data_IF_157167057265
#
_entry.id   IF_157167057265
#
_cell.length_a   1.000
_cell.length_b   1.000
_cell.length_c   1.000
_cell.angle_alpha   90.00
_cell.angle_beta   90.00
_cell.angle_gamma   90.00
#
_symmetry.space_group_name_H-M   'P 1'
#
loop_
_entity.id
_entity.type
_entity.pdbx_description
1 polymer ?
#
# COMPACT_ATOMS: atom_id res chain seq x y z
N UNK A 1 -1.69 4.79 25.04
CA UNK A 1 -2.23 4.50 23.81
C UNK A 1 -1.84 5.45 22.40
N UNK A 2 -1.39 4.71 21.13
CA UNK A 2 -0.85 6.06 20.48
C UNK A 2 -1.65 6.07 19.65
N UNK A 3 -1.28 7.17 19.06
CA UNK A 3 -2.95 7.82 17.86
C UNK A 3 -2.59 6.75 16.86
N UNK A 4 -1.34 6.75 16.19
CA UNK A 4 -0.99 6.05 14.94
C UNK A 4 0.02 5.54 15.18
N UNK A 5 0.52 4.07 15.00
CA UNK A 5 1.52 3.12 14.63
C UNK A 5 2.23 3.45 13.29
N UNK A 6 3.31 3.35 12.68
CA UNK A 6 3.98 2.68 11.37
C UNK A 6 4.55 1.87 11.49
N UNK A 7 4.75 1.29 10.45
CA UNK A 7 5.22 -0.21 10.35
C UNK A 7 5.79 0.59 8.88
N UNK A 8 7.90 0.23 9.00
CA UNK A 8 8.58 0.61 7.91
C UNK A 8 9.36 -0.77 7.56
N UNK A 9 9.46 -0.99 6.34
CA UNK A 9 10.14 -2.40 5.87
C UNK A 9 11.17 -1.95 5.37
N UNK A 10 12.49 -2.34 5.56
CA UNK A 10 13.82 -2.09 5.02
C UNK A 10 14.51 -3.22 4.24
N UNK A 11 15.13 -3.31 2.83
CA UNK A 11 16.03 -3.93 2.57
C UNK A 11 16.70 -3.28 1.78
N UNK A 12 18.24 -3.11 2.09
CA UNK A 12 19.15 -2.55 1.03
C UNK A 12 18.81 -1.32 0.55
N UNK A 13 17.79 -0.30 0.90
CA UNK A 13 17.06 0.94 0.85
C UNK A 13 18.29 1.66 1.19
N UNK A 14 18.36 2.79 0.00
CA UNK A 14 19.00 4.29 0.29
C UNK A 14 18.45 4.88 1.33
N UNK A 15 19.94 5.27 2.05
CA UNK A 15 19.85 5.95 3.34
C UNK A 15 19.06 7.72 3.41
N UNK A 16 19.36 8.18 2.16
CA UNK A 16 18.34 9.53 1.96
C UNK A 16 17.20 8.89 1.96
N UNK A 17 16.46 8.38 1.31
CA UNK A 17 15.27 8.23 1.15
C UNK A 17 14.32 7.55 2.68
N UNK A 18 15.13 6.79 3.14
CA UNK A 18 14.96 5.76 4.01
C UNK A 18 14.85 7.21 5.38
N UNK A 19 15.65 8.28 5.45
CA UNK A 19 16.04 9.15 6.19
C UNK A 19 14.53 10.13 6.44
N UNK A 20 14.05 10.72 4.89
CA UNK A 20 13.27 11.43 4.66
C UNK A 20 11.87 10.95 4.98
N UNK A 21 11.72 9.54 4.47
CA UNK A 21 10.60 8.56 5.07
C UNK A 21 10.59 8.91 6.64
N UNK A 22 11.57 8.56 7.32
CA UNK A 22 11.29 8.35 8.91
C UNK A 22 10.80 9.91 9.15
N UNK A 23 11.36 11.07 8.97
CA UNK A 23 11.10 12.39 9.51
C UNK A 23 9.74 13.03 9.16
N UNK A 24 9.63 12.39 7.49
CA UNK A 24 8.51 13.16 7.40
C UNK A 24 6.90 12.22 8.24
N UNK A 25 7.27 10.93 8.95
CA UNK A 25 6.04 10.48 9.97
C UNK A 25 6.57 11.02 11.05
N UNK A 26 7.94 11.25 11.53
CA UNK A 26 7.64 11.78 12.92
C UNK A 26 7.74 13.16 13.03
N UNK A 27 7.39 13.93 11.59
CA UNK A 27 7.02 15.51 11.89
C UNK A 27 6.03 15.50 12.69
N UNK A 28 5.28 15.29 13.07
CA UNK A 28 4.17 15.60 14.22
C UNK A 28 3.56 15.95 15.56
N UNK A 29 2.59 16.39 15.70
CA UNK A 29 2.31 16.98 17.58
C UNK A 29 1.71 15.21 17.63
N UNK A 30 1.28 14.21 17.27
CA UNK A 30 0.46 13.27 17.58
C UNK A 30 1.27 12.06 18.14
N UNK A 31 0.29 11.12 19.10
CA UNK A 31 1.97 10.33 19.81
C UNK A 31 1.68 9.15 19.09
N UNK A 32 3.02 9.00 19.01
CA UNK A 32 3.35 8.41 17.42
C UNK A 32 4.30 7.10 17.37
N UNK A 33 4.31 5.96 17.53
CA UNK A 33 4.89 4.94 16.99
C UNK A 33 5.86 4.52 15.61
N UNK A 34 7.04 4.57 15.45
CA UNK A 34 7.57 4.07 14.22
C UNK A 34 8.60 2.43 14.44
N UNK A 35 7.88 1.58 13.85
CA UNK A 35 8.76 0.18 13.99
C UNK A 35 9.39 -0.04 12.61
N UNK A 36 10.65 0.34 12.47
CA UNK A 36 11.33 -0.47 11.67
C UNK A 36 11.98 -1.29 11.59
N UNK A 37 11.65 -1.98 10.53
CA UNK A 37 12.15 -4.04 10.12
C UNK A 37 12.91 -3.93 9.22
N UNK A 38 14.40 -4.04 9.76
CA UNK A 38 15.40 -3.89 8.77
C UNK A 38 15.57 -5.58 8.06
N UNK A 39 15.09 -6.25 7.05
CA UNK A 39 15.08 -7.19 6.49
C UNK A 39 16.55 -7.42 5.51
N UNK A 40 17.25 -5.93 6.11
CA UNK A 40 18.86 -6.50 5.31
C UNK A 40 19.28 -7.64 5.47
N UNK A 41 20.48 -7.96 5.17
CA UNK A 41 21.63 -8.95 5.10
C UNK A 41 22.48 -8.57 6.45
N UNK A 42 22.41 -7.14 6.56
CA UNK A 42 23.71 -6.37 7.61
C UNK A 42 22.92 -5.31 8.15
N UNK A 43 22.81 -5.25 9.67
CA UNK A 43 21.71 -4.27 10.28
C UNK A 43 22.68 -3.14 10.30
N UNK A 44 23.40 -2.51 9.30
CA UNK A 44 24.42 -1.48 8.89
C UNK A 44 23.25 -0.22 9.26
N UNK A 45 22.18 -0.37 9.48
CA UNK A 45 20.97 1.01 10.10
C UNK A 45 20.30 1.05 11.30
N UNK A 46 21.32 0.09 11.96
CA UNK A 46 20.90 -0.18 13.31
C UNK A 46 21.44 1.24 14.44
N UNK A 47 21.96 2.28 13.74
CA UNK A 47 22.08 3.66 14.20
C UNK A 47 20.78 4.38 14.48
N UNK A 48 19.95 4.34 13.15
CA UNK A 48 18.47 5.36 13.16
C UNK A 48 17.62 5.14 14.24
N UNK A 49 17.94 4.17 15.33
CA UNK A 49 16.95 3.77 16.33
C UNK A 49 17.48 5.16 17.34
N UNK A 50 18.05 6.00 17.19
CA UNK A 50 18.05 7.37 18.14
C UNK A 50 16.66 7.93 18.83
N UNK A 51 15.53 8.17 18.03
CA UNK A 51 14.74 8.53 18.35
C UNK A 51 13.49 7.67 19.19
N UNK A 52 13.28 8.39 20.37
CA UNK A 52 12.38 7.01 21.63
C UNK A 52 11.08 6.61 20.74
N UNK A 53 10.59 7.38 20.27
CA UNK A 53 9.49 7.30 19.30
C UNK A 53 9.77 5.98 18.19
N UNK A 54 11.18 5.39 17.81
CA UNK A 54 11.41 4.30 16.93
C UNK A 54 11.72 3.29 17.78
N UNK A 55 11.24 1.91 16.86
CA UNK A 55 11.78 0.81 17.43
C UNK A 55 11.91 -0.16 16.52
N UNK A 56 13.55 -0.54 16.15
CA UNK A 56 14.57 -1.15 15.43
C UNK A 56 14.07 -2.81 15.78
N UNK A 57 13.88 -3.25 14.89
CA UNK A 57 13.66 -4.91 14.78
C UNK A 57 14.82 -4.99 13.10
N UNK A 58 15.59 -5.59 13.90
CA UNK A 58 16.78 -6.68 12.76
C UNK A 58 16.10 -8.01 12.35
N UNK A 59 15.72 -8.37 11.30
CA UNK A 59 15.28 -9.50 10.68
C UNK A 59 15.92 -10.02 9.25
N UNK A 60 17.07 -10.53 9.19
CA UNK A 60 17.80 -11.12 8.07
C UNK A 60 17.00 -12.40 7.57
N UNK A 61 16.02 -13.11 8.21
CA UNK A 61 15.20 -13.88 7.92
C UNK A 61 14.77 -13.88 6.16
N UNK A 62 14.48 -12.01 6.02
CA UNK A 62 13.40 -11.89 4.59
C UNK A 62 12.36 -12.28 4.44
N UNK A 63 11.05 -12.55 5.35
CA UNK A 63 10.00 -13.04 5.38
C UNK A 63 8.81 -12.98 3.74
N UNK A 64 9.55 -11.62 3.74
CA UNK A 64 8.90 -10.80 2.67
C UNK A 64 8.04 -9.50 3.63
N UNK A 65 7.20 -8.70 2.23
CA UNK A 65 7.25 -7.67 2.41
C UNK A 65 5.96 -7.30 3.58
N UNK A 66 4.74 -8.47 3.04
CA UNK A 66 3.27 -8.33 4.13
C UNK A 66 3.72 -9.32 5.63
N UNK A 67 4.68 -9.84 5.38
CA UNK A 67 4.79 -10.56 6.36
C UNK A 67 5.40 -9.97 7.31
N UNK A 68 6.33 -8.90 7.09
CA UNK A 68 7.03 -8.37 7.77
C UNK A 68 6.49 -7.24 8.51
N UNK A 69 5.40 -6.69 7.67
CA UNK A 69 4.66 -6.11 8.57
C UNK A 69 3.49 -6.20 9.34
N UNK A 70 3.85 -7.63 8.67
CA UNK A 70 2.57 -8.13 10.29
C UNK A 70 3.25 -8.54 11.80
N UNK A 71 4.47 -8.19 11.57
CA UNK A 71 4.94 -8.54 12.62
C UNK A 71 4.97 -7.36 13.62
N UNK A 72 5.02 -5.95 12.69
CA UNK A 72 4.51 -4.66 13.76
C UNK A 72 2.82 -4.93 14.10
N UNK A 73 1.93 -5.17 13.16
CA UNK A 73 0.66 -4.89 13.14
C UNK A 73 0.07 -5.77 14.17
N UNK A 74 1.18 -6.84 14.55
CA UNK A 74 0.81 -8.16 15.51
C UNK A 74 1.00 -7.38 16.54
N UNK A 75 1.88 -6.97 17.05
CA UNK A 75 2.48 -6.43 18.32
C UNK A 75 2.08 -4.87 18.19
N UNK A 76 1.28 -4.09 17.51
CA UNK A 76 0.93 -3.09 18.14
C UNK A 76 -0.65 -2.88 17.78
N UNK A 77 -1.46 -3.07 16.69
CA UNK A 77 -2.63 -3.32 17.13
C UNK A 77 -3.88 -3.01 17.90
N UNK A 78 -3.21 -3.38 18.96
CA UNK A 78 -4.02 -3.38 19.95
C UNK A 78 -3.83 -2.21 20.92
N UNK A 79 -2.72 -1.39 20.44
CA UNK A 79 -1.90 -0.36 21.17
C UNK A 79 -2.27 1.35 20.19
N UNK A 80 -2.97 1.14 19.19
CA UNK A 80 -3.40 2.07 18.42
C UNK A 80 -4.40 1.51 17.96
N UNK A 81 -5.30 3.37 17.27
CA UNK A 81 -6.33 3.60 16.46
C UNK A 81 -6.46 3.44 15.27
N UNK A 82 -5.00 3.97 14.97
CA UNK A 82 -4.32 4.11 13.06
C UNK A 82 -3.32 3.29 13.06
N UNK A 83 -3.32 2.64 12.01
CA UNK A 83 -2.04 1.94 11.65
C UNK A 83 -1.54 2.24 9.73
N UNK A 84 -0.85 2.54 10.05
CA UNK A 84 0.10 3.27 8.81
C UNK A 84 1.38 2.05 8.31
N UNK A 85 1.00 1.35 7.16
CA UNK A 85 1.85 0.53 6.14
C UNK A 85 2.59 1.55 5.34
N UNK A 86 3.94 1.62 5.38
CA UNK A 86 4.73 2.75 4.63
C UNK A 86 5.80 2.27 4.07
N UNK A 87 5.81 2.53 2.66
CA UNK A 87 7.33 2.67 2.28
C UNK A 87 8.83 3.66 2.15
N UNK A 88 10.02 3.16 2.69
CA UNK A 88 11.15 3.82 2.97
C UNK A 88 11.35 4.48 1.61
N UNK A 89 10.70 5.04 0.85
CA UNK A 89 11.17 5.95 -0.52
C UNK A 89 9.62 7.18 -0.53
N UNK A 90 8.96 6.87 0.52
CA UNK A 90 7.98 8.08 0.61
C UNK A 90 8.04 9.24 1.60
N UNK A 91 8.07 10.20 0.86
CA UNK A 91 7.92 11.47 2.21
C UNK A 91 6.75 12.13 1.90
N UNK A 92 6.38 12.97 2.74
CA UNK A 92 5.20 14.01 2.35
C UNK A 92 5.55 14.74 3.38
N UNK A 93 4.84 15.96 3.20
CA UNK A 93 4.94 17.39 4.65
C UNK A 93 4.04 17.09 6.01
N UNK A 94 4.70 17.77 6.95
CA UNK A 94 3.50 18.04 8.00
C UNK A 94 1.99 18.10 8.01
N UNK A 95 1.59 17.44 8.49
CA UNK A 95 0.06 17.52 8.63
C UNK A 95 -1.32 16.37 7.24
N UNK A 96 -0.40 15.99 7.10
CA UNK A 96 -0.65 14.79 6.16
C UNK A 96 -1.58 13.31 7.15
N UNK A 97 -0.85 13.15 7.99
CA UNK A 97 -1.34 12.20 8.90
C UNK A 97 -2.60 12.45 9.55
N UNK A 98 -2.30 14.45 10.45
CA UNK A 98 -3.12 14.11 10.81
C UNK A 98 -4.87 14.87 10.59
N UNK A 99 -4.85 15.09 8.75
CA UNK A 99 -6.13 15.52 8.09
C UNK A 99 -6.25 13.98 7.45
N UNK A 100 -5.01 13.01 7.30
CA UNK A 100 -6.21 11.35 6.99
C UNK A 100 -6.90 11.05 8.34
N UNK A 101 -6.72 11.43 9.48
CA UNK A 101 -6.90 10.84 10.94
C UNK A 101 -8.48 11.24 11.17
N UNK A 102 -8.63 12.79 10.85
CA UNK A 102 -9.84 13.37 10.94
C UNK A 102 -10.75 13.09 9.57
N UNK A 103 -10.42 12.39 8.34
CA UNK A 103 -11.00 12.06 7.36
C UNK A 103 -11.75 10.39 7.76
N UNK A 104 -10.69 9.76 8.32
CA UNK A 104 -10.67 8.22 8.78
C UNK A 104 -12.13 8.55 9.87
N UNK A 105 -12.22 9.31 10.38
CA UNK A 105 -12.84 9.51 11.62
C UNK A 105 -14.16 10.36 11.69
N UNK A 106 -14.92 10.81 10.36
CA UNK A 106 -16.00 11.39 9.70
C UNK A 106 -16.54 9.95 9.35
N UNK A 107 -16.09 8.65 9.17
CA UNK A 107 -16.91 7.80 8.12
C UNK A 107 -16.61 6.34 9.15
N UNK A 108 -17.00 6.00 10.00
CA UNK A 108 -16.39 4.42 10.61
C UNK A 108 -16.44 3.26 9.55
N UNK A 109 -17.22 3.92 8.77
CA UNK A 109 -16.99 2.55 7.66
C UNK A 109 -15.85 2.37 6.53
N UNK A 110 -15.03 3.60 6.89
CA UNK A 110 -13.73 3.87 5.94
C UNK A 110 -12.48 2.67 6.45
N UNK A 111 -12.24 1.79 6.26
CA UNK A 111 -11.36 0.57 6.66
C UNK A 111 -10.01 0.99 6.16
N UNK A 112 -9.42 1.82 4.97
CA UNK A 112 -8.03 1.89 4.28
C UNK A 112 -8.19 2.93 3.37
N UNK A 113 -7.27 3.94 3.26
CA UNK A 113 -6.84 5.38 2.66
C UNK A 113 -5.94 5.67 2.37
N UNK A 114 -5.90 6.18 1.10
CA UNK A 114 -4.05 6.20 0.08
C UNK A 114 -4.54 7.52 -0.13
N UNK A 115 -3.55 8.30 0.13
CA UNK A 115 -3.02 9.62 -0.47
C UNK A 115 -3.53 9.74 -1.83
N UNK A 116 -2.97 11.25 -2.53
CA UNK A 116 -2.53 11.20 -3.52
C UNK A 116 -0.90 10.96 -3.43
N UNK A 117 -0.58 10.08 -4.65
CA UNK A 117 0.63 9.69 -4.92
C UNK A 117 1.45 10.66 -6.19
N UNK A 118 2.57 11.08 -5.56
CA UNK A 118 3.55 11.89 -7.15
C UNK A 118 4.69 11.08 -7.33
N UNK A 119 5.13 11.20 -8.23
CA UNK A 119 6.36 11.14 -8.58
C UNK A 119 7.22 12.57 -7.69
N UNK A 120 8.94 12.47 -7.53
CA UNK A 120 9.30 13.94 -6.94
C UNK A 120 9.04 14.35 -8.37
N UNK A 121 8.99 14.13 -9.27
CA UNK A 121 8.34 15.84 -10.50
C UNK A 121 7.45 16.21 -10.60
N UNK A 122 6.33 15.46 -9.65
CA UNK A 122 5.02 16.31 -9.39
C UNK A 122 4.25 15.38 -10.71
N UNK A 123 4.73 14.79 -11.11
CA UNK A 123 3.23 13.51 -11.88
C UNK A 123 3.01 12.62 -11.01
N UNK A 124 1.42 11.93 -11.55
CA UNK A 124 0.71 11.41 -10.66
C UNK A 124 1.38 10.03 -11.10
N UNK A 125 1.27 9.29 -9.55
CA UNK A 125 1.50 7.84 -10.20
C UNK A 125 -0.39 7.57 -9.64
N UNK A 126 -0.69 6.62 -10.82
CA UNK A 126 -2.10 6.22 -11.01
C UNK A 126 -2.27 4.52 -9.88
N UNK A 127 -1.73 4.18 -8.55
CA UNK A 127 -1.87 3.84 -7.40
C UNK A 127 -3.18 3.33 -6.94
N UNK A 128 -4.34 3.96 -7.40
CA UNK A 128 -5.57 3.66 -7.08
C UNK A 128 -6.42 2.97 -8.36
N UNK A 129 -6.78 1.84 -8.20
CA UNK A 129 -6.97 0.51 -9.21
C UNK A 129 -7.99 -0.12 -9.06
N UNK A 130 -8.73 -1.14 -10.09
CA UNK A 130 -9.51 -2.15 -10.06
C UNK A 130 -8.78 -3.18 -9.62
N UNK A 131 -9.61 -4.76 -8.90
CA UNK A 131 -8.97 -5.87 -9.13
C UNK A 131 -9.04 -6.44 -10.21
N UNK A 132 -7.53 -6.41 -10.86
CA UNK A 132 -7.42 -7.26 -11.99
C UNK A 132 -7.89 -8.53 -12.67
N UNK A 133 -7.84 -8.92 -13.61
CA UNK A 133 -8.11 -10.26 -14.54
C UNK A 133 -6.67 -10.49 -14.79
N UNK A 134 -6.84 -11.82 -14.93
CA UNK A 134 -5.26 -12.44 -15.02
C UNK A 134 -5.21 -12.05 -16.73
N UNK A 135 -5.97 -11.29 -17.46
CA UNK A 135 -5.54 -10.83 -18.70
C UNK A 135 -5.18 -9.80 -18.73
N UNK A 136 -5.62 -9.01 -17.77
CA UNK A 136 -5.34 -7.23 -17.78
C UNK A 136 -4.04 -7.65 -17.10
N UNK A 137 -3.62 -8.56 -15.70
CA UNK A 137 -2.00 -8.66 -15.20
C UNK A 137 -1.26 -9.21 -16.08
N UNK A 138 -1.45 -9.99 -17.33
CA UNK A 138 -0.49 -10.21 -18.04
C UNK A 138 -0.52 -9.20 -19.02
N UNK A 139 -1.22 -9.14 -19.65
CA UNK A 139 -1.35 -8.09 -21.18
C UNK A 139 -0.86 -7.04 -20.77
N UNK A 140 -1.19 -6.54 -19.42
CA UNK A 140 -0.08 -5.13 -19.19
C UNK A 140 1.24 -4.58 -19.13
N UNK A 141 1.90 -6.15 -18.53
CA UNK A 141 3.61 -6.74 -18.36
C UNK A 141 3.56 -7.42 -19.31
N UNK A 142 2.84 -7.91 -20.90
CA UNK A 142 4.09 -8.63 -21.83
C UNK A 142 3.57 -7.71 -23.33
N UNK A 143 2.06 -7.09 -23.11
CA UNK A 143 1.89 -6.96 -24.68
C UNK A 143 2.57 -5.62 -25.08
N UNK A 144 3.37 -5.40 -25.60
CA UNK A 144 4.24 -4.54 -26.56
C UNK A 144 3.29 -3.70 -27.27
N UNK A 145 2.03 -3.57 -27.75
CA UNK A 145 1.02 -2.83 -28.43
C UNK A 145 0.31 -1.69 -27.61
N UNK A 146 0.93 -0.85 -27.49
CA UNK A 146 0.94 0.27 -26.91
C UNK A 146 -0.67 1.13 -26.74
N UNK A 147 -0.99 0.53 -27.84
CA UNK A 147 -2.51 1.40 -27.67
C UNK A 147 -3.75 1.08 -27.11
N UNK A 148 -3.41 -0.57 -27.14
CA UNK A 148 -4.30 -1.79 -26.49
C UNK A 148 -3.97 -1.36 -25.04
N UNK A 149 -2.41 -1.62 -24.70
CA UNK A 149 -2.01 -1.59 -23.39
C UNK A 149 -2.42 0.07 -22.38
N UNK A 150 -2.62 1.31 -23.24
CA UNK A 150 -2.91 2.39 -22.56
C UNK A 150 -4.28 2.32 -22.67
N UNK A 151 -5.38 1.96 -23.52
CA UNK A 151 -6.90 1.43 -22.86
C UNK A 151 -6.94 0.75 -21.83
N UNK A 152 -6.44 -0.36 -21.83
CA UNK A 152 -6.41 -1.48 -20.68
C UNK A 152 -6.06 -0.51 -19.51
N UNK A 153 -4.95 -0.05 -19.63
CA UNK A 153 -4.12 0.72 -18.10
C UNK A 153 -5.17 2.28 -17.93
N UNK A 154 -5.57 2.80 -18.77
CA UNK A 154 -6.53 4.15 -18.24
C UNK A 154 -7.64 3.33 -17.71
N UNK A 155 -8.39 2.27 -17.92
CA UNK A 155 -9.35 1.36 -17.38
C UNK A 155 -8.79 1.14 -15.96
N UNK A 156 -8.15 0.70 -16.31
CA UNK A 156 -7.54 -0.24 -14.81
C UNK A 156 -7.14 0.86 -13.74
N UNK A 157 -6.32 1.81 -13.83
CA UNK A 157 -5.86 2.46 -12.82
C UNK A 157 -6.79 3.29 -12.54
N UNK A 158 -8.15 3.60 -13.59
CA UNK A 158 -9.24 4.25 -13.56
C UNK A 158 -8.64 6.12 -13.12
N UNK A 159 -7.80 6.02 -14.76
CA UNK A 159 -6.75 7.44 -15.26
C UNK A 159 -8.43 8.26 -15.65
N UNK A 160 -9.17 7.44 -16.16
CA UNK A 160 -11.14 8.73 -16.25
C UNK A 160 -11.07 9.44 -15.55
N UNK A 161 -11.35 9.00 -14.25
CA UNK A 161 -11.74 9.66 -13.00
C UNK A 161 -10.45 11.22 -12.36
N UNK A 162 -9.34 11.45 -13.23
CA UNK A 162 -9.03 12.29 -13.34
C UNK A 162 -7.98 12.91 -11.67
N UNK A 163 -8.24 11.65 -11.12
CA UNK A 163 -8.02 11.52 -9.94
C UNK A 163 -7.96 12.89 -8.59
N UNK A 164 -8.69 13.76 -8.97
CA UNK A 164 -9.21 15.03 -8.05
C UNK A 164 -10.06 15.30 -7.42
N UNK A 165 -11.17 13.97 -7.52
CA UNK A 165 -11.65 13.66 -6.30
C UNK A 165 -12.04 12.74 -5.21
N UNK A 166 -12.44 12.06 -4.12
CA UNK A 166 -12.23 11.26 -2.81
C UNK A 166 -13.32 10.13 -4.08
N UNK A 167 -12.40 8.97 -4.17
CA UNK A 167 -12.83 7.79 -4.97
C UNK A 167 -12.79 7.01 -3.68
N UNK A 168 -14.09 5.16 -3.91
CA UNK A 168 -13.53 4.49 -3.30
C UNK A 168 -13.03 3.46 -4.85
N UNK A 169 -11.83 2.96 -4.48
CA UNK A 169 -11.39 2.44 -5.48
C UNK A 169 -10.79 0.66 -4.73
N UNK A 170 -11.01 -0.60 -5.23
CA UNK A 170 -10.98 -1.65 -4.66
C UNK A 170 -9.84 -1.87 -4.11
N UNK A 171 -8.61 -1.85 -5.08
CA UNK A 171 -6.74 -1.94 -5.11
C UNK A 171 -6.43 -0.60 -4.88
N UNK A 172 -5.54 -0.78 -3.66
CA UNK A 172 -5.19 0.89 -3.44
C UNK A 172 -3.45 0.18 -3.35
N UNK A 173 -2.18 0.66 -3.98
CA UNK A 173 -1.08 0.31 -3.75
C UNK A 173 -0.38 0.34 -2.08
N UNK A 174 0.58 -0.96 -2.33
CA UNK A 174 1.43 -1.09 -0.73
C UNK A 174 2.16 0.21 -0.22
N UNK A 175 2.51 0.92 -1.16
CA UNK A 175 3.35 2.03 -0.64
C UNK A 175 2.87 3.29 0.78
N UNK A 176 1.45 3.13 0.76
CA UNK A 176 0.93 4.11 1.31
C UNK A 176 -0.46 3.48 1.96
N UNK A 177 -0.40 2.61 2.98
CA UNK A 177 -1.61 2.13 3.19
C UNK A 177 -1.88 2.57 4.88
N UNK A 178 -2.95 3.58 4.94
CA UNK A 178 -3.48 4.38 6.09
C UNK A 178 -5.04 3.55 6.39
N UNK A 179 -4.83 2.20 7.26
CA UNK A 179 -5.76 1.77 7.91
C UNK A 179 -6.40 1.88 9.57
N UNK A 180 -7.42 1.39 9.27
CA UNK A 180 -8.39 1.49 10.64
C UNK A 180 -8.08 0.03 11.49
N UNK A 181 -6.92 0.08 12.92
CA UNK A 181 -6.80 -0.99 13.27
C UNK A 181 -7.18 -2.15 13.29
N UNK A 182 -8.49 -2.28 13.39
CA UNK A 182 -9.85 -2.77 13.74
C UNK A 182 -9.82 -3.96 12.72
N UNK A 183 -10.06 -2.89 11.59
CA UNK A 183 -9.65 -3.96 9.94
C UNK A 183 -8.45 -4.72 9.90
N UNK A 184 -7.14 -4.83 10.53
CA UNK A 184 -6.32 -4.99 10.26
C UNK A 184 -6.15 -6.24 11.00
N UNK A 185 -7.07 -6.22 12.27
CA UNK A 185 -7.54 -7.29 13.67
C UNK A 185 -8.25 -8.18 12.39
N UNK A 186 -9.43 -7.65 12.16
CA UNK A 186 -10.58 -8.85 11.27
C UNK A 186 -9.73 -9.20 10.34
N UNK A 187 -8.86 -8.80 9.52
CA UNK A 187 -8.14 -9.58 8.56
C UNK A 187 -7.38 -10.50 8.48
N UNK A 188 -6.62 -10.61 10.27
CA UNK A 188 -5.22 -11.04 10.36
C UNK A 188 -4.55 -10.74 9.49
N UNK A 189 -3.92 -9.13 9.12
CA UNK A 189 -3.40 -8.33 8.49
C UNK A 189 -2.92 -8.85 7.34
N UNK A 190 -1.78 -9.05 6.84
CA UNK A 190 -1.24 -9.62 5.20
C UNK A 190 -1.65 -11.04 5.28
N UNK A 191 -1.51 -11.91 4.04
CA UNK A 191 -1.37 -12.63 3.40
C UNK A 191 0.29 -13.10 3.75
N UNK A 192 0.90 -14.43 4.72
CA UNK A 192 2.21 -14.85 4.73
C UNK A 192 2.19 -15.46 3.48
N UNK A 193 1.68 -16.58 2.62
CA UNK A 193 1.95 -16.95 1.77
C UNK A 193 2.32 -16.17 0.80
N UNK A 194 2.35 -14.59 0.48
CA UNK A 194 2.70 -13.65 -0.79
C UNK A 194 3.88 -13.18 -0.18
N UNK A 195 5.22 -13.12 -0.50
CA UNK A 195 6.16 -12.79 -0.49
C UNK A 195 6.15 -11.15 -1.02
N UNK A 196 6.38 -11.29 -1.95
CA UNK A 196 6.51 -9.48 -2.87
C UNK A 196 5.13 -9.62 -3.46
N UNK A 197 4.43 -8.65 -3.89
CA UNK A 197 3.79 -8.30 -5.02
C UNK A 197 2.32 -8.61 -4.76
N UNK A 198 1.06 -8.51 -4.78
CA UNK A 198 0.00 -8.72 -4.79
C UNK A 198 -0.72 -8.96 -3.38
N UNK A 199 -0.26 -8.88 -2.12
CA UNK A 199 -0.59 -8.74 -0.71
C UNK A 199 -0.79 -7.52 -0.62
N UNK A 200 -0.86 -6.31 -1.46
CA UNK A 200 -1.82 -5.07 -1.20
C UNK A 200 -2.82 -5.06 -2.09
N UNK A 201 -2.85 -6.03 -3.18
CA UNK A 201 -3.97 -6.22 -3.55
C UNK A 201 -4.75 -7.38 -3.16
N UNK A 202 -4.23 -7.58 -2.32
CA UNK A 202 -5.00 -9.25 -1.53
C UNK A 202 -5.77 -8.13 -0.63
N UNK A 203 -4.88 -7.75 0.64
CA UNK A 203 -5.62 -7.15 1.64
C UNK A 203 -6.70 -5.88 1.37
N UNK A 204 -6.54 -5.06 0.49
CA UNK A 204 -7.62 -4.74 -0.24
C UNK A 204 -8.45 -4.90 -0.83
N UNK A 205 -8.52 -6.19 -1.34
CA UNK A 205 -9.80 -6.91 -1.49
C UNK A 205 -10.41 -7.55 -0.20
N UNK A 206 -9.69 -8.05 0.40
CA UNK A 206 -10.55 -8.55 1.68
C UNK A 206 -11.08 -7.77 2.58
N UNK A 207 -10.48 -6.17 2.44
CA UNK A 207 -11.59 -5.31 3.03
C UNK A 207 -12.46 -4.80 2.76
N UNK A 208 -12.36 -4.81 1.16
CA UNK A 208 -13.89 -4.88 0.48
C UNK A 208 -14.56 -5.30 0.95
N UNK A 209 -14.61 -7.20 0.91
CA UNK A 209 -15.17 -8.44 1.22
C UNK A 209 -16.15 -8.31 2.61
N UNK A 210 -14.84 -7.52 3.37
CA UNK A 210 -15.37 -7.78 4.62
C UNK A 210 -16.02 -6.27 5.02
N UNK A 211 -16.77 -5.74 4.14
CA UNK A 211 -17.48 -4.57 4.07
C UNK A 211 -16.75 -3.06 3.93
N UNK A 212 -15.82 -3.07 4.40
CA UNK A 212 -15.15 -1.60 4.94
C UNK A 212 -14.91 -1.04 3.37
N UNK A 213 -14.65 0.29 3.53
CA UNK A 213 -14.69 1.60 1.98
C UNK A 213 -12.96 1.02 2.38
N UNK A 214 -12.62 1.05 0.76
CA UNK A 214 -10.86 1.54 0.15
C UNK A 214 -11.02 2.74 -0.12
N UNK A 215 -10.31 3.82 -0.02
CA UNK A 215 -10.72 5.47 -0.33
C UNK A 215 -9.61 5.84 -0.67
N UNK A 216 -9.11 6.69 -2.33
CA UNK A 216 -8.50 6.89 -2.42
C UNK A 216 -9.22 8.41 -2.08
N UNK A 217 -7.75 9.76 -1.24
CA UNK A 217 -8.03 10.45 -0.57
C UNK A 217 -7.07 12.24 -1.59
N UNK A 218 -7.81 12.38 -2.58
CA UNK A 218 -6.68 13.43 -3.13
C UNK A 218 -6.79 14.69 -2.77
N UNK A 219 -6.75 15.41 -1.09
CA UNK A 219 -6.86 16.21 -0.97
C UNK A 219 -5.29 16.10 0.25
N UNK A 220 -5.07 15.40 0.18
CA UNK A 220 -3.33 15.01 1.05
C UNK A 220 -2.14 14.50 -0.32
N UNK A 221 -1.20 15.04 -0.23
CA UNK A 221 -0.35 14.37 -1.48
C UNK A 221 0.76 13.54 -0.31
N UNK A 222 1.68 12.62 -1.17
CA UNK A 222 2.65 12.10 -0.68
C UNK A 222 3.58 11.89 -1.77
N UNK A 223 5.01 11.99 -1.79
CA UNK A 223 5.85 11.87 -2.81
C UNK A 223 6.16 10.74 -2.70
N UNK A 224 6.62 9.95 -3.93
CA UNK A 224 6.79 8.22 -3.90
C UNK A 224 7.94 8.18 -5.08
N UNK A 225 9.59 8.33 -4.31
CA UNK A 225 10.48 8.23 -4.97
C UNK A 225 11.16 6.85 -5.36
N UNK A 226 10.39 6.05 -6.50
CA UNK A 226 10.56 4.76 -6.69
C UNK A 226 10.90 4.90 -8.30
N UNK A 227 12.72 3.90 -7.83
CA UNK A 227 13.18 3.99 -8.78
C UNK A 227 12.68 2.73 -9.97
N UNK A 228 12.61 3.04 -11.26
CA UNK A 228 11.89 2.02 -12.20
C UNK A 228 12.76 0.90 -12.50
N UNK A 229 13.84 0.87 -12.10
CA UNK A 229 15.22 -0.31 -12.16
C UNK A 229 14.81 -1.41 -11.53
N UNK A 230 13.95 -2.00 -10.82
CA UNK A 230 13.79 -2.95 -9.65
C UNK A 230 13.26 -3.87 -10.48
N UNK A 231 12.53 -3.77 -11.74
CA UNK A 231 11.63 -4.60 -12.02
C UNK A 231 12.37 -6.10 -13.04
N UNK A 232 13.55 -5.64 -13.58
CA UNK A 232 14.14 -6.58 -14.70
C UNK A 232 15.00 -7.81 -14.26
N UNK A 233 15.07 -8.17 -12.99
CA UNK A 233 15.89 -9.12 -12.93
C UNK A 233 15.48 -10.72 -12.93
N UNK A 234 15.50 -11.65 -13.30
CA UNK A 234 14.88 -13.19 -13.41
C UNK A 234 14.47 -13.21 -11.71
N UNK A 235 14.88 -12.92 -10.55
CA UNK A 235 14.71 -13.29 -9.74
C UNK A 235 13.28 -12.72 -9.45
N UNK A 236 13.63 -11.10 -9.56
CA UNK A 236 11.89 -10.80 -9.16
C UNK A 236 10.97 -11.25 -9.98
N UNK A 237 11.19 -11.15 -11.08
CA UNK A 237 9.82 -12.24 -12.31
C UNK A 237 9.61 -12.80 -11.96
N UNK A 238 10.19 -14.23 -11.50
CA UNK A 238 9.65 -15.48 -10.76
C UNK A 238 9.20 -15.11 -9.33
N UNK A 239 9.47 -14.37 -8.91
CA UNK A 239 8.59 -13.78 -7.12
C UNK A 239 7.74 -13.34 -8.09
N UNK A 240 7.19 -12.15 -8.75
CA UNK A 240 6.39 -11.80 -9.18
C UNK A 240 4.88 -12.92 -9.79
N UNK A 241 5.09 -13.68 -10.54
CA UNK A 241 4.74 -14.90 -11.08
C UNK A 241 4.48 -15.74 -9.94
N UNK A 242 4.97 -16.01 -8.87
CA UNK A 242 4.91 -16.90 -8.02
C UNK A 242 3.41 -16.58 -7.31
N UNK A 243 3.62 -15.14 -6.71
CA UNK A 243 2.70 -14.38 -6.19
C UNK A 243 1.55 -14.37 -7.13
N UNK A 244 1.29 -13.96 -8.04
CA UNK A 244 0.26 -13.76 -9.08
C UNK A 244 -0.51 -15.42 -9.16
N UNK A 245 0.55 -16.68 -9.21
CA UNK A 245 -0.11 -17.48 -9.18
C UNK A 245 -1.03 -18.34 -8.22
N UNK A 246 -0.55 -17.50 -6.93
CA UNK A 246 -0.67 -17.80 -5.57
C UNK A 246 -2.15 -16.71 -5.57
N UNK A 247 -2.23 -15.77 -5.84
CA UNK A 247 -3.33 -14.71 -5.75
C UNK A 247 -4.30 -15.52 -6.78
N UNK A 248 -4.01 -15.70 -7.85
CA UNK A 248 -5.30 -15.85 -8.87
C UNK A 248 -5.64 -17.27 -8.56
N UNK A 249 -5.00 -18.73 -8.08
CA UNK A 249 -5.42 -19.83 -7.05
C UNK A 249 -6.22 -19.62 -5.86
N UNK A 250 -6.11 -18.68 -5.11
CA UNK A 250 -6.67 -18.51 -4.15
C UNK A 250 -8.34 -17.68 -4.92
N UNK A 251 -8.26 -16.86 -5.43
CA UNK A 251 -9.13 -15.77 -6.18
C UNK A 251 -10.01 -16.10 -6.94
N UNK A 252 -9.35 -17.34 -7.76
CA UNK A 252 -10.38 -17.35 -9.54
C UNK A 252 -9.54 -16.81 -10.39
N UNK A 253 -9.51 -17.87 -11.45
CA UNK A 253 -8.56 -17.42 -12.62
C UNK A 253 -10.03 -16.64 -13.38
N UNK A 254 -10.86 -17.38 -14.16
CA UNK A 254 -11.66 -16.81 -14.94
C UNK A 254 -12.86 -16.55 -14.59
N UNK A 255 -13.54 -17.00 -13.27
CA UNK A 255 -15.03 -17.29 -13.16
C UNK A 255 -15.27 -16.65 -11.62
N UNK A 256 -14.33 -15.64 -11.53
CA UNK A 256 -14.61 -14.29 -9.96
C UNK A 256 -15.53 -13.36 -10.42
N UNK A 257 -16.85 -14.21 -10.03
CA UNK A 257 -18.20 -13.10 -9.72
C UNK A 257 -17.88 -11.90 -8.82
N UNK A 258 -17.22 -12.14 -7.76
CA UNK A 258 -17.13 -11.32 -6.92
C UNK A 258 -16.13 -9.82 -7.10
N UNK A 259 -14.98 -9.74 -8.08
CA UNK A 259 -14.30 -8.91 -8.91
C UNK A 259 -14.97 -8.37 -9.84
N UNK A 260 -15.84 -8.99 -10.37
CA UNK A 260 -17.10 -8.16 -11.35
C UNK A 260 -17.73 -7.22 -10.65
N UNK A 261 -18.48 -7.51 -9.86
CA UNK A 261 -19.21 -7.19 -8.80
C UNK A 261 -18.75 -5.43 -8.25
N UNK A 262 -17.44 -6.08 -7.93
CA UNK A 262 -16.72 -4.65 -7.44
C UNK A 262 -16.37 -4.42 -8.04
N UNK A 263 -15.53 -4.13 -8.97
CA UNK A 263 -15.12 -3.69 -10.09
C UNK A 263 -16.22 -2.70 -10.75
N UNK A 264 -17.40 -3.38 -11.10
CA UNK A 264 -18.70 -2.42 -11.83
C UNK A 264 -19.05 -1.38 -11.16
N UNK A 265 -19.13 -1.80 -9.47
CA UNK A 265 -19.70 -1.03 -8.33
C UNK A 265 -18.93 -0.26 -8.55
N UNK A 266 -17.19 0.38 -8.67
CA UNK A 266 -16.41 1.26 -8.27
C UNK A 266 -16.64 2.31 -9.65
N UNK A 267 -16.68 1.23 -10.60
CA UNK A 267 -16.84 1.93 -11.90
C UNK A 267 -18.42 3.04 -11.84
N UNK A 268 -19.17 2.41 -11.73
CA UNK A 268 -20.16 3.08 -11.67
C UNK A 268 -20.50 4.21 -10.37
N UNK A 269 -20.19 4.09 -9.10
CA UNK A 269 -19.82 4.83 -8.45
C UNK A 269 -18.94 6.41 -8.87
N UNK A 270 -18.07 6.11 -9.40
CA UNK A 270 -16.96 7.14 -9.90
C UNK A 270 -17.58 8.03 -11.06
N UNK A 271 -18.64 7.05 -11.79
CA UNK A 271 -19.12 8.05 -13.30
C UNK A 271 -20.27 9.17 -12.73
N UNK A 272 -20.47 8.34 -11.40
CA UNK A 272 -21.59 9.78 -10.64
C UNK A 272 -20.80 10.98 -10.12
N UNK A 273 -19.78 10.67 -9.70
CA UNK A 273 -18.98 12.07 -9.52
C UNK A 273 -18.72 12.96 -9.90
#
# INVERSE_FOLDING_TARGET
>A
MYDIVSSLVIYKNDKKQLLDAIESFLNTELNVKLFLIDNSPTDNLRYIKNDPRIEYLFNPSNPGYGTSHNIGIKKYSIKCKYYLVLNPDIYYAKGVVEDLIKFMDSDNSIGLVMPKVLYPNGSIQYLAKLIPSPFVFFVRRFLPISIIKNKISNKFELRFSEYNKIMEAPYLSGCFMFFRTQVLKKLNGFDENIFMHMEDLDISRRCNEAGFKTIYYPHQIVYHDHLYKTFLTYANLKMYFKSAFYYFNKWGWFFDKTRRKINKQTIEKINKL
#
